data_IF_469497685671
#
_entry.id   IF_469497685671
#
_cell.length_a   1.000
_cell.length_b   1.000
_cell.length_c   1.000
_cell.angle_alpha   90.00
_cell.angle_beta   90.00
_cell.angle_gamma   90.00
#
_symmetry.space_group_name_H-M   'P 1'
#
loop_
_entity.id
_entity.type
_entity.pdbx_description
1 polymer ?
#
# COMPACT_ATOMS: atom_id res chain seq x y z
N UNK A 1 56.94 0.75 46.63
CA UNK A 1 55.62 1.71 46.07
C UNK A 1 55.39 2.34 44.36
N UNK A 2 54.92 2.29 43.29
CA UNK A 2 54.73 2.16 42.12
C UNK A 2 54.26 0.82 41.57
N UNK A 3 53.15 0.35 40.94
CA UNK A 3 52.49 1.33 39.84
C UNK A 3 50.79 1.03 40.31
N UNK A 4 49.39 1.71 40.48
CA UNK A 4 48.43 1.01 39.86
C UNK A 4 47.44 2.21 39.44
N UNK A 5 48.34 2.23 37.86
CA UNK A 5 47.26 2.56 36.61
C UNK A 5 46.14 1.75 36.52
N UNK A 6 45.00 1.47 36.38
CA UNK A 6 43.87 1.51 35.12
C UNK A 6 44.05 0.75 34.37
N UNK A 7 43.11 -0.78 34.64
CA UNK A 7 42.49 -0.84 33.63
C UNK A 7 40.80 -1.55 34.12
N UNK A 8 40.18 -0.25 33.73
CA UNK A 8 38.71 -0.55 33.70
C UNK A 8 38.64 -1.64 32.49
N UNK A 9 38.04 -2.80 33.18
CA UNK A 9 37.65 -4.08 32.24
C UNK A 9 36.33 -3.60 31.30
N UNK A 10 36.10 -2.31 30.77
CA UNK A 10 34.67 -2.44 30.08
C UNK A 10 35.18 -2.86 28.57
N UNK A 11 34.62 -4.12 28.28
CA UNK A 11 34.54 -4.75 26.99
C UNK A 11 34.09 -4.05 25.86
N UNK A 12 34.64 -3.32 24.65
CA UNK A 12 34.12 -2.53 23.95
C UNK A 12 33.07 -2.79 23.15
N UNK A 13 32.30 -3.76 23.34
CA UNK A 13 31.55 -4.41 22.24
C UNK A 13 30.26 -4.99 22.45
N UNK A 14 29.12 -4.26 23.45
CA UNK A 14 27.90 -4.75 23.23
C UNK A 14 27.66 -4.55 21.38
N UNK A 15 27.84 -5.40 20.88
CA UNK A 15 27.54 -5.80 19.74
C UNK A 15 25.68 -5.50 19.40
N UNK A 16 25.04 -4.44 19.03
CA UNK A 16 23.95 -4.81 18.71
C UNK A 16 23.27 -5.95 17.96
N UNK A 17 22.16 -6.88 18.13
CA UNK A 17 22.00 -8.55 17.77
C UNK A 17 21.75 -7.60 16.12
N UNK A 18 21.47 -8.31 14.90
CA UNK A 18 20.77 -7.73 13.46
C UNK A 18 19.82 -7.17 14.33
N UNK A 19 19.37 -5.82 13.62
CA UNK A 19 18.11 -5.29 14.15
C UNK A 19 16.79 -6.16 13.10
N UNK A 20 15.95 -6.11 13.69
CA UNK A 20 14.60 -6.85 13.34
C UNK A 20 14.20 -6.15 12.45
N UNK A 21 13.63 -6.46 11.13
CA UNK A 21 13.15 -5.76 9.93
C UNK A 21 12.05 -5.09 10.76
N UNK A 22 11.46 -3.94 9.73
CA UNK A 22 10.11 -3.24 10.34
C UNK A 22 8.54 -3.63 10.31
N UNK A 23 7.99 -3.03 10.92
CA UNK A 23 6.68 -3.89 10.67
C UNK A 23 5.75 -3.74 9.36
N UNK A 24 5.60 -4.11 8.77
CA UNK A 24 4.64 -3.45 7.69
C UNK A 24 3.60 -3.02 7.79
N UNK A 25 3.35 -2.01 6.98
CA UNK A 25 2.09 -1.12 6.97
C UNK A 25 1.01 -1.80 7.11
N UNK A 26 -0.21 -1.34 7.55
CA UNK A 26 -1.33 -2.07 7.75
C UNK A 26 -2.39 -1.19 7.54
N UNK A 27 -3.98 -1.82 7.37
CA UNK A 27 -5.32 -0.70 7.14
C UNK A 27 -5.02 0.05 5.51
N UNK A 28 -4.17 -0.32 4.43
CA UNK A 28 -3.93 0.32 3.32
C UNK A 28 -5.23 0.32 3.03
N UNK A 29 -5.79 1.52 2.42
CA UNK A 29 -7.00 2.44 1.81
C UNK A 29 -6.42 2.84 0.25
N UNK A 30 -7.48 3.06 -0.27
CA UNK A 30 -7.40 3.71 -1.75
C UNK A 30 -8.79 4.45 -1.53
N UNK A 31 -8.64 5.75 -2.32
CA UNK A 31 -9.27 6.20 -2.68
C UNK A 31 -9.39 7.19 -3.69
N UNK A 32 -10.72 6.98 -4.86
CA UNK A 32 -10.55 7.79 -5.89
C UNK A 32 -10.49 9.14 -5.36
N UNK A 33 -9.54 10.14 -6.36
CA UNK A 33 -9.54 11.57 -7.25
C UNK A 33 -10.47 12.07 -7.96
N UNK A 34 -11.21 13.23 -8.15
CA UNK A 34 -11.96 13.54 -8.98
C UNK A 34 -10.83 13.86 -10.28
N UNK A 35 -9.89 13.87 -9.90
CA UNK A 35 -8.72 13.82 -11.68
C UNK A 35 -8.47 12.49 -11.84
N UNK A 36 -9.20 11.44 -11.81
CA UNK A 36 -8.97 9.92 -11.94
C UNK A 36 -7.41 9.38 -11.26
N UNK A 37 -6.68 10.17 -9.93
CA UNK A 37 -5.98 9.57 -9.47
C UNK A 37 -5.91 8.90 -8.61
N UNK A 38 -5.61 8.11 -7.57
CA UNK A 38 -5.89 6.98 -6.21
C UNK A 38 -4.95 8.06 -5.56
N UNK A 39 -5.78 8.22 -4.23
CA UNK A 39 -5.20 8.41 -2.96
C UNK A 39 -5.10 7.07 -2.31
N UNK A 40 -4.06 6.80 -1.70
CA UNK A 40 -3.64 5.78 -0.36
C UNK A 40 -3.21 6.08 0.51
N UNK A 41 -4.35 5.54 1.57
CA UNK A 41 -3.55 5.73 3.11
C UNK A 41 -3.31 4.75 3.84
N UNK A 42 -2.53 4.70 5.03
CA UNK A 42 -2.33 3.51 5.42
C UNK A 42 -1.77 3.67 6.96
N UNK A 43 -1.79 2.93 8.19
CA UNK A 43 -1.52 2.92 9.45
C UNK A 43 0.10 2.49 9.13
N UNK A 44 0.91 3.07 10.40
CA UNK A 44 2.54 2.48 10.72
C UNK A 44 3.56 3.88 11.16
N UNK A 45 4.77 3.41 11.69
CA UNK A 45 5.10 4.66 11.95
C UNK A 45 6.38 5.31 11.08
N UNK A 46 6.17 6.49 11.25
CA UNK A 46 7.07 7.55 10.62
C UNK A 46 8.11 7.85 11.20
N UNK A 47 8.39 7.44 12.49
CA UNK A 47 9.71 7.85 13.20
C UNK A 47 10.97 7.23 12.93
N UNK A 48 12.07 7.40 13.13
CA UNK A 48 13.54 6.66 13.14
C UNK A 48 14.00 6.71 11.72
N UNK A 49 13.40 7.57 10.70
CA UNK A 49 13.62 7.43 9.26
C UNK A 49 12.88 6.49 8.56
N UNK A 50 11.75 6.02 9.08
CA UNK A 50 10.79 4.84 8.52
C UNK A 50 10.15 5.52 6.81
N UNK A 51 10.48 5.07 5.95
CA UNK A 51 9.74 5.42 5.37
C UNK A 51 8.86 3.90 4.56
N UNK A 52 8.20 4.32 3.33
CA UNK A 52 7.57 3.34 2.71
C UNK A 52 7.77 3.54 0.68
N UNK A 53 7.93 2.43 0.93
CA UNK A 53 7.57 1.99 -0.81
C UNK A 53 6.61 1.35 -1.25
N UNK A 54 6.10 2.40 -2.33
CA UNK A 54 4.23 2.10 -3.03
C UNK A 54 4.62 1.47 -4.00
N UNK A 55 4.21 0.10 -3.90
CA UNK A 55 4.33 -0.99 -4.89
C UNK A 55 2.57 -0.99 -6.04
N UNK A 56 2.92 -0.37 -7.30
CA UNK A 56 1.34 -0.92 -8.08
C UNK A 56 1.81 -2.08 -8.91
N UNK A 57 0.59 -2.50 -9.68
CA UNK A 57 0.41 -3.31 -10.70
C UNK A 57 -1.00 -2.90 -11.50
N UNK A 58 -0.86 -2.26 -12.72
CA UNK A 58 -1.93 -2.67 -13.37
C UNK A 58 -2.51 -3.58 -14.17
N UNK A 59 -3.76 -3.64 -14.49
CA UNK A 59 -4.08 -4.73 -15.61
C UNK A 59 -3.82 -4.79 -16.64
N UNK A 60 -2.80 -3.86 -17.15
CA UNK A 60 -1.99 -4.26 -18.44
C UNK A 60 -0.44 -4.53 -18.12
N UNK A 61 0.22 -4.48 -17.03
CA UNK A 61 1.30 -4.70 -16.10
C UNK A 61 1.22 -6.54 -15.45
N UNK A 62 2.54 -6.96 -16.15
CA UNK A 62 2.41 -8.20 -15.47
C UNK A 62 2.92 -8.52 -13.78
N UNK A 63 3.98 -7.69 -13.61
CA UNK A 63 4.27 -7.21 -12.60
C UNK A 63 4.52 -6.27 -11.66
N UNK A 64 4.90 -6.20 -10.27
CA UNK A 64 4.64 -5.07 -9.77
C UNK A 64 6.03 -4.23 -10.13
N UNK A 65 5.33 -2.82 -9.65
CA UNK A 65 6.73 -1.54 -10.02
C UNK A 65 6.70 -1.46 -8.85
N UNK A 66 7.77 -0.48 -8.12
CA UNK A 66 7.76 0.26 -7.14
C UNK A 66 7.31 1.77 -7.83
N UNK A 67 6.23 2.34 -7.48
CA UNK A 67 6.30 3.73 -8.09
C UNK A 67 6.84 4.77 -7.04
N UNK A 68 6.87 5.22 -6.33
CA UNK A 68 7.20 5.90 -5.02
C UNK A 68 7.70 5.38 -3.89
N UNK A 69 8.48 6.30 -3.09
CA UNK A 69 8.94 6.49 -1.90
C UNK A 69 8.65 7.60 -1.36
N UNK A 70 7.64 7.07 0.12
CA UNK A 70 6.64 7.83 0.88
C UNK A 70 7.09 8.49 2.08
N UNK A 71 7.81 9.13 3.13
CA UNK A 71 8.27 9.32 4.21
C UNK A 71 7.04 9.53 5.25
N UNK A 72 5.69 9.47 4.44
CA UNK A 72 4.44 9.76 5.33
C UNK A 72 3.51 8.82 4.99
N UNK A 73 2.29 8.54 5.62
CA UNK A 73 0.88 7.75 5.81
C UNK A 73 0.04 7.68 4.96
N UNK A 74 0.38 8.34 3.49
CA UNK A 74 -0.10 8.59 2.21
C UNK A 74 0.63 8.83 1.40
N UNK A 75 0.26 8.86 0.24
CA UNK A 75 0.53 8.70 -1.14
C UNK A 75 -0.64 9.32 -2.07
N UNK A 76 -0.62 10.10 -2.99
CA UNK A 76 -1.37 10.34 -3.87
C UNK A 76 -0.86 9.94 -5.38
N UNK A 77 -1.36 8.39 -6.29
CA UNK A 77 -0.84 8.26 -7.14
C UNK A 77 -1.89 9.09 -8.46
N UNK A 78 -1.35 10.05 -8.99
CA UNK A 78 -2.02 10.73 -10.60
C UNK A 78 -1.05 10.18 -12.19
N UNK A 79 -0.70 8.89 -11.70
CA UNK A 79 0.20 8.58 -13.07
C UNK A 79 -0.54 6.89 -13.13
N UNK A 80 -1.38 6.92 -13.17
CA UNK A 80 -2.57 6.06 -13.07
C UNK A 80 -2.89 6.05 -14.63
N UNK A 81 -2.53 4.41 -14.99
CA UNK A 81 -2.99 5.13 -17.15
C UNK A 81 -4.11 5.33 -17.06
N UNK A 82 -5.06 6.19 -18.15
CA UNK A 82 -5.83 5.92 -18.51
C UNK A 82 -6.36 4.90 -19.16
N UNK A 83 -7.72 4.35 -18.93
CA UNK A 83 -8.40 2.98 -19.31
C UNK A 83 -7.81 1.87 -18.42
N UNK A 84 -7.26 2.08 -16.99
CA UNK A 84 -6.79 0.90 -16.41
C UNK A 84 -8.42 0.89 -15.44
N UNK A 85 -8.52 -0.52 -15.63
CA UNK A 85 -9.93 -1.23 -15.30
C UNK A 85 -9.72 -1.53 -13.54
N UNK A 86 -8.08 -2.28 -13.66
CA UNK A 86 -7.78 -3.16 -12.14
C UNK A 86 -6.84 -2.44 -12.19
N UNK A 87 -6.26 -1.67 -10.21
CA UNK A 87 -5.07 -1.52 -9.73
C UNK A 87 -4.65 -2.17 -8.83
N UNK A 88 -3.64 -2.89 -8.42
CA UNK A 88 -3.02 -3.29 -7.07
C UNK A 88 -1.78 -2.69 -6.56
N UNK A 89 -2.39 -2.66 -5.18
CA UNK A 89 -1.43 -1.70 -4.39
C UNK A 89 -0.80 -2.59 -3.27
N UNK A 90 0.37 -2.59 -3.17
CA UNK A 90 1.26 -3.16 -1.54
C UNK A 90 1.92 -2.22 -1.11
N UNK A 91 2.37 -2.20 -0.22
CA UNK A 91 3.38 -1.68 0.35
C UNK A 91 4.47 -2.43 0.91
N UNK A 92 5.90 -1.53 1.51
CA UNK A 92 6.57 -2.14 2.25
C UNK A 92 7.05 -1.10 2.83
N UNK A 93 7.61 -1.77 4.34
CA UNK A 93 8.10 -0.43 5.18
C UNK A 93 9.64 -0.68 5.11
N UNK A 94 10.31 0.69 5.44
CA UNK A 94 11.73 0.41 5.12
C UNK A 94 12.49 1.52 6.08
N UNK A 95 13.41 0.61 6.66
CA UNK A 95 14.16 1.46 8.14
C UNK A 95 15.49 1.08 7.72
N UNK A 96 16.08 1.73 7.76
CA UNK A 96 17.80 2.01 7.00
C UNK A 96 17.63 1.33 6.13
N UNK A 97 18.58 -0.12 6.17
CA UNK A 97 18.48 -0.89 5.27
C UNK A 97 17.77 -2.08 5.45
N UNK A 98 16.62 -2.09 6.16
CA UNK A 98 15.87 -2.86 6.80
C UNK A 98 14.32 -2.69 6.00
N UNK A 99 13.98 -4.00 5.14
CA UNK A 99 12.51 -4.06 4.63
C UNK A 99 11.43 -4.97 5.19
N UNK A 100 10.63 -4.55 5.17
CA UNK A 100 9.35 -5.32 6.21
C UNK A 100 8.97 -6.68 5.25
N UNK A 101 8.06 -7.32 5.31
CA UNK A 101 6.93 -8.33 4.39
C UNK A 101 6.01 -7.09 3.68
N UNK A 102 5.62 -7.55 2.83
CA UNK A 102 4.55 -6.81 1.75
C UNK A 102 3.19 -6.57 2.74
N UNK A 103 2.87 -5.62 2.91
CA UNK A 103 1.23 -5.43 3.37
C UNK A 103 0.44 -6.00 2.91
N UNK A 104 -0.87 -6.12 3.53
CA UNK A 104 -1.84 -6.85 2.72
C UNK A 104 -2.16 -6.29 1.48
N UNK A 105 -1.95 -6.39 0.27
CA UNK A 105 -2.69 -6.03 -1.06
C UNK A 105 -4.04 -5.66 -1.28
N UNK A 106 -3.96 -4.18 -1.95
CA UNK A 106 -5.69 -4.13 -2.27
C UNK A 106 -5.46 -4.08 -3.61
N UNK A 107 -7.45 -4.34 -3.99
CA UNK A 107 -7.46 -4.28 -5.58
C UNK A 107 -8.42 -3.06 -5.47
N UNK A 108 -8.03 -1.76 -6.37
CA UNK A 108 -8.99 -1.00 -7.16
C UNK A 108 -9.52 -1.19 -8.11
N UNK A 109 -10.69 -1.29 -8.47
CA UNK A 109 -11.04 -1.64 -9.35
C UNK A 109 -11.60 0.32 -10.20
N UNK A 110 -11.47 0.41 -11.02
CA UNK A 110 -11.74 1.55 -12.00
C UNK A 110 -12.96 1.38 -13.24
N UNK A 111 -13.92 2.25 -13.00
CA UNK A 111 -14.91 1.74 -13.92
C UNK A 111 -16.27 1.36 -13.19
N UNK A 112 -17.54 1.95 -13.83
CA UNK A 112 -19.03 1.19 -13.53
C UNK A 112 -18.47 -0.35 -14.10
N UNK A 113 -18.71 -1.00 -13.14
CA UNK A 113 -19.52 -2.71 -13.71
C UNK A 113 -21.09 -1.68 -14.02
N UNK A 114 -20.78 -2.06 -15.17
CA UNK A 114 -22.48 -2.09 -15.72
C UNK A 114 -22.45 -3.75 -15.66
N UNK A 115 -23.03 -4.32 -14.53
CA UNK A 115 -23.53 -5.34 -14.04
C UNK A 115 -25.06 -5.37 -15.07
N UNK A 116 -24.74 -5.60 -16.34
CA UNK A 116 -25.75 -5.75 -17.40
C UNK A 116 -25.60 -7.67 -17.11
N UNK A 117 -26.54 -7.58 -16.06
CA UNK A 117 -26.76 -9.25 -15.84
C UNK A 117 -27.65 -9.46 -14.14
N UNK A 118 -29.00 -9.04 -14.74
CA UNK A 118 -30.73 -9.52 -14.65
C UNK A 118 -31.61 -8.90 -14.08
N UNK A 119 -32.42 -8.09 -15.06
CA UNK A 119 -33.57 -7.41 -14.39
C UNK A 119 -34.06 -8.38 -15.76
N UNK A 120 -34.55 -9.50 -15.98
CA UNK A 120 -35.45 -10.06 -16.76
C UNK A 120 -36.85 -10.05 -15.76
N UNK A 121 -37.59 -8.83 -16.25
CA UNK A 121 -38.84 -8.85 -16.11
C UNK A 121 -40.02 -8.22 -17.03
N UNK A 122 -40.29 -9.37 -17.77
CA UNK A 122 -41.09 -9.57 -18.81
C UNK A 122 -42.39 -9.11 -18.64
N UNK A 123 -42.42 -7.82 -17.86
CA UNK A 123 -43.93 -7.34 -17.38
C UNK A 123 -44.36 -7.32 -18.72
N UNK A 124 -45.72 -7.89 -19.29
CA UNK A 124 -46.49 -8.06 -19.93
C UNK A 124 -47.71 -6.72 -19.87
N UNK A 125 -47.15 -5.61 -20.25
CA UNK A 125 -48.57 -4.49 -20.14
C UNK A 125 -49.27 -5.12 -21.58
N UNK A 126 -50.88 -6.16 -20.84
CA UNK A 126 -51.72 -6.82 -21.34
C UNK A 126 -52.53 -5.56 -21.79
N UNK A 127 -53.16 -5.49 -23.03
CA UNK A 127 -53.80 -4.80 -23.77
C UNK A 127 -55.22 -5.16 -22.64
N UNK A 128 -55.45 -4.43 -21.68
CA UNK A 128 -56.96 -4.09 -20.98
C UNK A 128 -57.94 -2.96 -21.84
N UNK A 129 -58.35 -3.42 -23.09
CA UNK A 129 -59.43 -2.96 -23.52
C UNK A 129 -60.82 -2.92 -22.16
N UNK A 130 -61.60 -2.59 -21.72
CA UNK A 130 -62.64 -2.17 -20.75
C UNK A 130 -63.64 -1.31 -21.17
N UNK A 131 -64.59 -1.33 -22.08
CA UNK A 131 -65.85 -1.26 -21.84
C UNK A 131 -66.07 0.23 -21.57
#
# INVERSE_FOLDING_TARGET
>A
EADVFAAANISPYNTAGPLAPPMPATNLQASLLNTGGIKLTWNGTVANGTVYSVWRRTNNDTSFAQIATSGQRFYEDQTVPAGSTEVVYFLQTIRDDLVSDDSEPITVRIGVTLDQSSGSDTGNTELGIAA
#
